data_IF_222841511696
#
_entry.id   IF_222841511696
#
_cell.length_a   1.000
_cell.length_b   1.000
_cell.length_c   1.000
_cell.angle_alpha   90.00
_cell.angle_beta   90.00
_cell.angle_gamma   90.00
#
_symmetry.space_group_name_H-M   'P 1'
#
loop_
_entity.id
_entity.type
_entity.pdbx_description
1 polymer ?
#
# COMPACT_ATOMS: atom_id res chain seq x y z
N UNK A 1 0.78 -27.63 24.92
CA UNK A 1 1.70 -26.72 23.97
C UNK A 1 2.17 -27.20 22.74
N UNK A 2 1.89 -27.97 21.72
CA UNK A 2 2.38 -28.46 20.52
C UNK A 2 1.40 -28.24 19.94
N UNK A 3 -0.06 -28.39 20.24
CA UNK A 3 -1.03 -27.11 19.63
C UNK A 3 -1.31 -25.86 19.14
N UNK A 4 -1.09 -25.21 20.82
CA UNK A 4 -1.09 -23.49 20.69
C UNK A 4 0.18 -23.59 19.52
N UNK A 5 1.42 -23.93 19.43
CA UNK A 5 2.32 -23.24 18.17
C UNK A 5 1.72 -23.51 16.62
N UNK A 6 1.28 -24.67 16.70
CA UNK A 6 0.70 -24.88 15.46
C UNK A 6 -0.84 -23.67 14.63
N UNK A 7 -1.21 -23.34 15.77
CA UNK A 7 -2.29 -22.41 15.54
C UNK A 7 -1.72 -21.16 15.31
N UNK A 8 -0.88 -20.86 16.37
CA UNK A 8 -0.05 -19.40 16.33
C UNK A 8 0.96 -19.08 14.36
N UNK A 9 1.57 -20.66 14.06
CA UNK A 9 1.90 -20.44 13.08
C UNK A 9 1.24 -20.04 12.03
N UNK A 10 0.02 -21.10 11.78
CA UNK A 10 -0.89 -20.83 10.64
C UNK A 10 -1.66 -19.39 10.92
N UNK A 11 -1.93 -18.83 11.85
CA UNK A 11 -2.57 -17.57 12.04
C UNK A 11 -1.06 -16.37 11.31
N UNK A 12 -0.07 -16.73 11.45
CA UNK A 12 1.28 -15.84 11.27
C UNK A 12 0.62 -15.87 9.61
N UNK A 13 1.19 -17.20 9.00
CA UNK A 13 0.72 -17.46 7.78
C UNK A 13 -0.06 -16.61 6.92
N UNK A 14 -1.44 -16.64 7.77
CA UNK A 14 -2.51 -15.91 7.09
C UNK A 14 -2.05 -14.61 6.96
N UNK A 15 -1.62 -14.02 8.53
CA UNK A 15 -1.55 -12.13 8.66
C UNK A 15 -0.04 -12.00 7.55
N UNK A 16 1.10 -12.99 7.20
CA UNK A 16 2.31 -13.00 6.06
C UNK A 16 1.28 -12.67 4.72
N UNK A 17 0.21 -13.52 4.44
CA UNK A 17 -0.35 -13.80 3.23
C UNK A 17 -0.92 -12.17 2.65
N UNK A 18 -2.14 -12.14 4.08
CA UNK A 18 -2.82 -10.63 3.90
C UNK A 18 -1.56 -9.30 3.95
N UNK A 19 -0.97 -9.52 4.54
CA UNK A 19 0.53 -8.73 4.32
C UNK A 19 0.80 -8.32 2.84
N UNK A 20 1.18 -9.69 2.12
CA UNK A 20 1.78 -9.22 0.92
C UNK A 20 0.92 -9.09 -0.57
N UNK A 21 -0.63 -9.79 0.08
CA UNK A 21 -1.74 -9.31 -0.86
C UNK A 21 -2.80 -7.82 -0.89
N UNK A 22 -1.95 -7.14 0.41
CA UNK A 22 -2.60 -5.64 0.41
C UNK A 22 -1.22 -5.29 -0.85
N UNK A 23 -1.50 -4.51 -1.18
CA UNK A 23 -1.08 -3.92 -2.54
C UNK A 23 0.39 -3.09 -1.53
N UNK A 24 1.09 -3.21 -1.33
CA UNK A 24 1.96 -2.39 -0.83
C UNK A 24 1.10 -0.91 -1.13
N UNK A 25 0.76 0.36 -0.71
CA UNK A 25 -0.03 1.24 -0.69
C UNK A 25 1.34 1.83 -1.54
N UNK A 26 1.42 1.95 -2.73
CA UNK A 26 2.59 1.89 -3.94
C UNK A 26 2.71 3.49 -3.52
N UNK A 27 3.83 3.80 -2.90
CA UNK A 27 3.94 4.90 -2.48
C UNK A 27 4.39 5.63 -3.54
N UNK A 28 3.34 6.31 -4.29
CA UNK A 28 3.06 6.75 -5.55
C UNK A 28 3.79 8.06 -5.61
N UNK A 29 5.67 7.92 -5.99
CA UNK A 29 6.17 9.08 -6.41
C UNK A 29 5.43 10.58 -6.47
N UNK A 30 5.81 11.53 -6.16
CA UNK A 30 4.70 12.69 -6.96
C UNK A 30 5.45 13.22 -8.25
N UNK A 31 6.50 12.49 -8.15
CA UNK A 31 6.98 12.82 -10.19
C UNK A 31 6.00 11.36 -11.00
N UNK A 32 5.44 10.05 -10.22
CA UNK A 32 4.78 9.56 -10.99
C UNK A 32 3.43 9.62 -11.03
N UNK A 33 2.78 10.67 -9.85
CA UNK A 33 1.35 11.40 -10.39
C UNK A 33 1.35 12.54 -11.22
N UNK A 34 2.40 13.24 -11.26
CA UNK A 34 2.45 14.09 -12.39
C UNK A 34 2.65 13.01 -13.35
N UNK A 35 3.49 11.90 -13.98
CA UNK A 35 3.33 11.78 -14.98
C UNK A 35 2.08 11.12 -15.76
N UNK A 36 1.33 9.96 -14.52
CA UNK A 36 -0.36 9.66 -14.42
C UNK A 36 -0.87 10.70 -15.10
N UNK A 37 -1.03 11.95 -14.16
CA UNK A 37 -2.08 13.08 -14.63
C UNK A 37 -1.69 13.61 -15.85
N UNK A 38 -0.69 13.71 -16.49
CA UNK A 38 0.19 14.03 -17.78
C UNK A 38 -0.77 13.41 -18.68
N UNK A 39 -0.42 11.41 -18.89
CA UNK A 39 -0.72 10.65 -19.36
C UNK A 39 -2.78 10.52 -19.32
N UNK A 40 -3.16 11.26 -18.49
CA UNK A 40 -4.40 10.96 -17.86
C UNK A 40 -5.06 9.70 -17.53
N UNK A 41 -4.46 9.24 -16.93
CA UNK A 41 -4.28 7.82 -15.99
C UNK A 41 -5.24 7.85 -14.72
N UNK A 42 -5.02 8.92 -14.24
CA UNK A 42 -5.58 9.53 -12.75
C UNK A 42 -5.83 10.91 -12.93
N UNK A 43 -7.16 11.27 -11.86
CA UNK A 43 -7.66 12.85 -11.71
C UNK A 43 -6.80 13.67 -10.88
N UNK A 44 -6.87 15.01 -11.52
CA UNK A 44 -5.89 15.67 -10.72
C UNK A 44 -6.15 15.93 -9.30
N UNK A 45 -7.42 15.58 -8.74
CA UNK A 45 -7.91 15.42 -7.13
C UNK A 45 -6.73 14.09 -6.97
N UNK A 46 -7.18 12.78 -7.26
CA UNK A 46 -6.05 11.92 -6.93
C UNK A 46 -4.54 12.31 -7.15
N UNK A 47 -3.74 13.05 -7.96
CA UNK A 47 -2.86 13.63 -7.98
C UNK A 47 -2.70 14.51 -6.66
N UNK A 48 -3.61 15.61 -6.06
CA UNK A 48 -3.36 16.31 -5.57
C UNK A 48 -3.06 15.78 -3.71
N UNK A 49 -3.52 14.44 -3.48
CA UNK A 49 -4.33 13.92 -2.63
C UNK A 49 -2.51 13.09 -2.27
N UNK A 50 -1.86 12.91 -3.10
CA UNK A 50 -0.77 12.42 -2.95
C UNK A 50 0.20 13.17 -2.99
N UNK A 51 0.51 14.49 -3.33
CA UNK A 51 1.31 16.18 -3.14
C UNK A 51 0.77 15.89 -1.28
N UNK A 52 -0.23 16.08 -0.90
CA UNK A 52 -0.86 16.58 0.19
C UNK A 52 -0.34 15.29 1.56
N UNK A 53 -0.20 14.22 1.02
CA UNK A 53 0.39 13.40 2.20
C UNK A 53 1.99 13.16 2.35
N UNK A 54 2.47 14.31 1.36
CA UNK A 54 4.00 14.51 1.67
C UNK A 54 4.37 15.81 2.36
N UNK A 55 3.60 16.90 2.33
CA UNK A 55 3.82 18.24 3.18
C UNK A 55 3.49 17.78 4.64
N UNK A 56 2.95 16.74 5.15
CA UNK A 56 2.51 16.20 6.60
C UNK A 56 3.86 15.65 7.42
N UNK A 57 4.76 15.60 6.62
CA UNK A 57 6.39 15.18 7.16
C UNK A 57 6.81 16.04 7.40
#
# INVERSE_FOLDING_TARGET
MRKVFRFLVVVLDAIVGVAEDKPHKRYMSISDAQEKYEAGLISMRECNEIFERKDLI
#
